data_IF_745209445930
#
_entry.id   IF_745209445930
#
_cell.length_a   1.000
_cell.length_b   1.000
_cell.length_c   1.000
_cell.angle_alpha   90.00
_cell.angle_beta   90.00
_cell.angle_gamma   90.00
#
_symmetry.space_group_name_H-M   'P 1'
#
loop_
_entity.id
_entity.type
_entity.pdbx_description
1 polymer ?
#
# COMPACT_ATOMS: atom_id res chain seq x y z
N UNK A 1 67.84 16.81 -3.85
CA UNK A 1 66.91 15.68 -3.54
C UNK A 1 65.60 15.82 -4.09
N UNK A 2 65.42 15.18 -5.14
CA UNK A 2 64.50 15.09 -6.06
C UNK A 2 63.49 14.32 -5.51
N UNK A 3 61.96 14.79 -5.04
CA UNK A 3 61.01 14.00 -4.72
C UNK A 3 59.98 13.25 -5.89
N UNK A 4 60.47 11.79 -5.95
CA UNK A 4 59.30 11.25 -7.52
C UNK A 4 57.80 11.04 -6.81
N UNK A 5 56.95 12.04 -6.86
CA UNK A 5 55.88 11.56 -6.71
C UNK A 5 55.11 10.27 -7.18
N UNK A 6 54.89 9.41 -7.16
CA UNK A 6 54.37 8.28 -7.72
C UNK A 6 52.64 8.47 -7.19
N UNK A 7 51.96 8.75 -8.33
CA UNK A 7 50.25 8.60 -8.23
C UNK A 7 49.78 7.06 -9.08
N UNK A 8 49.33 6.69 -7.53
CA UNK A 8 49.11 5.56 -7.62
C UNK A 8 47.50 5.53 -8.74
N UNK A 9 47.21 5.49 -9.83
CA UNK A 9 46.24 5.65 -10.28
C UNK A 9 45.52 4.32 -10.25
N UNK A 10 44.55 4.21 -9.53
CA UNK A 10 43.37 2.83 -9.20
C UNK A 10 42.17 2.78 -10.18
N UNK A 11 42.11 1.71 -11.10
CA UNK A 11 40.94 1.30 -12.08
C UNK A 11 39.61 1.86 -11.25
N UNK A 12 38.76 2.69 -11.52
CA UNK A 12 37.09 2.54 -11.24
C UNK A 12 36.95 1.57 -11.99
N UNK A 13 36.51 0.52 -11.61
CA UNK A 13 35.57 -0.37 -12.14
C UNK A 13 34.11 -0.58 -11.93
N UNK A 14 33.76 0.67 -13.19
CA UNK A 14 32.32 0.66 -13.08
C UNK A 14 31.80 -0.52 -13.35
N UNK A 15 30.51 -0.85 -11.81
CA UNK A 15 29.98 -2.33 -12.58
C UNK A 15 28.78 -1.60 -13.08
N UNK A 16 28.99 -2.31 -14.01
CA UNK A 16 27.41 -1.96 -15.07
C UNK A 16 25.70 -2.71 -14.79
N UNK A 17 25.13 -1.94 -13.59
CA UNK A 17 24.13 -2.89 -13.87
C UNK A 17 23.31 -3.48 -14.88
N UNK A 18 23.12 -4.46 -15.01
CA UNK A 18 22.94 -5.09 -16.12
C UNK A 18 21.54 -4.77 -15.63
N UNK A 19 20.81 -3.98 -16.06
CA UNK A 19 19.41 -4.19 -16.46
C UNK A 19 18.67 -5.32 -16.59
N UNK A 20 17.87 -6.59 -15.91
CA UNK A 20 17.31 -7.56 -16.31
C UNK A 20 16.09 -6.89 -17.52
N UNK A 21 16.31 -7.87 -18.35
CA UNK A 21 16.27 -7.60 -19.70
C UNK A 21 14.49 -8.05 -19.56
N UNK A 22 13.79 -7.15 -19.85
CA UNK A 22 12.28 -7.36 -19.69
C UNK A 22 11.92 -8.78 -20.62
N UNK A 23 10.85 -9.32 -19.29
CA UNK A 23 10.24 -11.02 -20.01
C UNK A 23 9.51 -10.32 -21.53
N UNK A 24 9.59 -11.46 -22.07
CA UNK A 24 9.01 -11.79 -23.29
C UNK A 24 8.18 -12.87 -23.05
N UNK A 25 6.82 -12.57 -23.11
CA UNK A 25 6.04 -13.11 -22.94
C UNK A 25 4.97 -13.40 -21.88
N UNK A 26 3.97 -14.18 -21.46
CA UNK A 26 3.44 -14.22 -20.41
C UNK A 26 4.19 -14.14 -18.65
N UNK A 27 3.32 -13.13 -18.04
CA UNK A 27 4.17 -12.79 -16.51
C UNK A 27 3.15 -13.91 -15.82
N UNK A 28 4.33 -14.04 -14.49
CA UNK A 28 2.99 -15.05 -13.83
C UNK A 28 3.19 -13.93 -12.37
N UNK A 29 1.91 -13.90 -11.75
CA UNK A 29 1.92 -12.77 -11.10
C UNK A 29 1.29 -13.09 -9.89
N UNK A 30 1.27 -13.13 -8.51
CA UNK A 30 0.92 -13.41 -7.14
C UNK A 30 -0.21 -12.19 -7.19
N UNK A 31 -1.62 -13.24 -7.04
CA UNK A 31 -3.12 -12.42 -6.89
C UNK A 31 -3.55 -13.06 -5.39
N UNK A 32 -4.19 -12.19 -4.86
CA UNK A 32 -4.81 -12.10 -3.31
C UNK A 32 -5.85 -13.41 -4.07
N UNK A 33 -6.11 -14.29 -3.35
CA UNK A 33 -7.19 -15.19 -3.25
C UNK A 33 -8.35 -14.53 -2.51
N UNK A 34 -9.86 -14.62 -2.92
CA UNK A 34 -10.86 -14.18 -2.30
C UNK A 34 -10.56 -14.45 -0.40
N UNK A 35 -10.61 -15.53 -0.30
CA UNK A 35 -10.51 -16.15 1.04
C UNK A 35 -9.01 -14.97 2.09
N UNK A 36 -8.28 -15.28 1.45
CA UNK A 36 -7.35 -14.11 2.10
C UNK A 36 -7.63 -13.04 2.11
N UNK A 37 -8.48 -12.18 0.96
CA UNK A 37 -8.95 -10.80 1.22
C UNK A 37 -9.65 -10.77 2.24
N UNK A 38 -10.87 -11.95 2.44
CA UNK A 38 -11.79 -11.71 3.59
C UNK A 38 -11.10 -12.04 4.98
N UNK A 39 -10.23 -12.68 5.16
CA UNK A 39 -9.32 -12.83 6.55
C UNK A 39 -8.83 -11.38 6.97
N UNK A 40 -8.04 -10.88 5.53
CA UNK A 40 -7.68 -9.64 6.03
C UNK A 40 -8.72 -8.63 6.44
N UNK A 41 -9.69 -8.06 5.49
CA UNK A 41 -10.89 -7.10 5.78
C UNK A 41 -11.76 -7.74 7.22
N UNK A 42 -11.65 -9.10 7.32
CA UNK A 42 -12.61 -8.79 8.73
C UNK A 42 -10.99 -8.62 9.96
N UNK A 43 -10.14 -9.33 10.08
CA UNK A 43 -8.95 -8.72 10.92
C UNK A 43 -8.43 -7.17 11.17
N UNK A 44 -9.01 -6.22 9.95
CA UNK A 44 -9.16 -5.07 10.23
C UNK A 44 -10.24 -4.58 10.82
N UNK A 45 -11.61 -5.05 10.35
CA UNK A 45 -12.72 -4.80 10.68
C UNK A 45 -13.06 -5.29 12.07
N UNK A 46 -12.29 -6.28 12.57
CA UNK A 46 -12.24 -6.61 14.20
C UNK A 46 -11.24 -5.97 14.68
N UNK A 47 -10.31 -5.17 14.53
CA UNK A 47 -9.65 -4.39 15.53
C UNK A 47 -9.99 -2.90 15.65
N UNK A 48 -10.89 -2.80 14.63
CA UNK A 48 -11.77 -1.49 14.37
C UNK A 48 -12.53 -1.75 15.51
N UNK A 49 -13.47 -2.50 15.71
CA UNK A 49 -14.51 -3.03 16.73
C UNK A 49 -13.73 -2.85 17.55
N UNK A 50 -12.74 -3.63 18.18
CA UNK A 50 -12.00 -3.74 19.35
C UNK A 50 -11.88 -2.31 20.10
N UNK A 51 -11.58 -1.23 19.28
CA UNK A 51 -10.86 -0.66 19.40
C UNK A 51 -12.28 1.23 19.41
N UNK A 52 -13.51 0.16 19.24
CA UNK A 52 -14.54 0.99 19.67
C UNK A 52 -15.18 1.85 18.17
N UNK A 53 -14.64 1.96 17.31
CA UNK A 53 -14.99 2.51 16.29
C UNK A 53 -15.57 1.60 15.12
N UNK A 54 -16.58 2.32 14.41
CA UNK A 54 -17.02 1.85 13.30
C UNK A 54 -16.65 2.07 11.51
N UNK A 55 -16.42 1.29 11.03
CA UNK A 55 -15.43 1.85 9.55
C UNK A 55 -16.31 0.41 8.75
N UNK A 56 -15.57 1.28 6.99
CA UNK A 56 -15.82 0.76 6.00
C UNK A 56 -14.08 -0.15 5.80
N UNK A 57 -13.95 -1.08 5.44
CA UNK A 57 -12.89 -2.21 4.55
C UNK A 57 -13.32 -2.05 3.48
N UNK A 58 -12.25 -1.80 2.37
CA UNK A 58 -11.79 -2.27 0.97
C UNK A 58 -10.81 -2.80 1.01
N UNK A 59 -10.50 -3.88 0.34
CA UNK A 59 -9.80 -4.61 -0.53
C UNK A 59 -9.68 -4.55 -2.12
N UNK A 60 -8.71 -4.33 -2.80
CA UNK A 60 -8.79 -4.14 -4.19
C UNK A 60 -7.47 -5.14 -4.48
N UNK A 61 -7.53 -5.78 -5.87
CA UNK A 61 -6.50 -6.41 -6.55
C UNK A 61 -5.37 -5.98 -6.87
N UNK A 62 -4.23 -6.66 -8.12
CA UNK A 62 -3.25 -5.66 -8.87
C UNK A 62 -4.07 -4.83 -9.68
N UNK A 63 -4.77 -5.13 -9.91
CA UNK A 63 -5.45 -4.01 -11.04
C UNK A 63 -6.36 -3.14 -10.75
N UNK A 64 -6.55 -3.08 -9.47
CA UNK A 64 -6.94 -1.81 -9.08
C UNK A 64 -8.86 -1.75 -8.79
N UNK A 65 -9.05 -2.93 -8.94
CA UNK A 65 -10.48 -4.01 -8.73
C UNK A 65 -10.89 -4.31 -7.21
N UNK A 66 -11.89 -3.77 -7.20
CA UNK A 66 -13.18 -3.90 -5.92
C UNK A 66 -13.09 -5.51 -5.77
N UNK A 67 -12.20 -6.08 -4.97
CA UNK A 67 -12.44 -7.61 -4.58
C UNK A 67 -13.39 -7.90 -3.57
N UNK A 68 -13.78 -6.73 -2.41
CA UNK A 68 -14.22 -7.14 -0.82
C UNK A 68 -14.49 -5.30 -0.59
N UNK A 69 -16.09 -5.32 -0.02
CA UNK A 69 -15.56 -3.61 1.24
C UNK A 69 -17.35 -4.17 2.21
N UNK A 70 -16.55 -4.08 3.10
CA UNK A 70 -17.03 -4.66 4.38
C UNK A 70 -17.55 -3.62 5.38
N UNK A 71 -18.73 -3.01 5.14
CA UNK A 71 -19.23 -1.70 5.99
C UNK A 71 -19.96 -2.11 7.17
N UNK A 72 -19.10 -1.67 8.41
CA UNK A 72 -20.15 -2.10 9.83
C UNK A 72 -21.51 -1.47 10.10
N UNK A 73 -21.67 -2.14 10.67
CA UNK A 73 -23.39 -1.43 11.24
C UNK A 73 -23.36 0.26 11.81
N UNK A 74 -24.04 0.66 11.13
CA UNK A 74 -24.26 2.81 11.72
C UNK A 74 -22.84 3.10 11.11
N UNK A 75 -22.29 2.89 10.10
CA UNK A 75 -21.50 3.42 9.73
C UNK A 75 -21.49 4.45 8.65
N UNK A 76 -21.07 5.56 8.47
CA UNK A 76 -21.63 6.71 7.40
C UNK A 76 -21.46 6.37 6.10
N UNK A 77 -22.35 6.32 5.26
CA UNK A 77 -22.13 6.11 3.64
C UNK A 77 -21.08 6.53 2.93
N UNK A 78 -20.63 7.66 3.00
CA UNK A 78 -19.17 8.20 2.61
C UNK A 78 -18.06 7.60 2.72
N UNK A 79 -18.18 6.54 3.84
CA UNK A 79 -17.08 5.78 3.93
C UNK A 79 -16.47 4.40 3.13
N UNK A 80 -17.35 4.09 2.02
CA UNK A 80 -17.17 3.02 1.21
C UNK A 80 -16.20 3.66 -0.07
N UNK A 81 -16.70 4.50 -0.28
CA UNK A 81 -15.91 5.63 -1.17
C UNK A 81 -14.67 5.72 -0.70
N UNK A 82 -14.95 6.19 0.55
CA UNK A 82 -13.53 7.03 1.00
C UNK A 82 -12.23 5.69 1.30
N UNK A 83 -12.65 4.54 1.42
CA UNK A 83 -11.56 2.86 2.21
C UNK A 83 -11.39 2.89 0.64
N UNK A 84 -12.44 2.79 -0.17
CA UNK A 84 -12.06 2.66 -2.54
C UNK A 84 -10.67 3.30 -2.36
N UNK A 85 -10.75 4.69 -2.13
CA UNK A 85 -9.92 5.55 -2.47
C UNK A 85 -8.54 5.47 -2.01
N UNK A 86 -8.81 5.27 -0.80
CA UNK A 86 -7.49 4.73 0.02
C UNK A 86 -6.67 4.18 -0.06
N UNK A 87 -7.35 2.35 -0.51
CA UNK A 87 -6.91 1.45 -0.82
C UNK A 87 -6.29 1.76 -2.15
N UNK A 88 -7.00 2.18 -3.48
CA UNK A 88 -6.40 2.58 -4.77
C UNK A 88 -5.42 4.00 -4.56
N UNK A 89 -5.06 4.44 -3.54
CA UNK A 89 -4.16 5.51 -3.38
C UNK A 89 -2.64 4.80 -3.02
N UNK A 90 -2.81 3.91 -2.10
CA UNK A 90 -1.99 3.21 -1.78
C UNK A 90 -0.98 2.08 -2.64
N UNK A 91 -2.08 1.80 -3.49
CA UNK A 91 -2.14 0.30 -4.92
C UNK A 91 -1.60 0.87 -5.35
N UNK A 92 -1.42 2.20 -5.87
CA UNK A 92 -0.69 3.05 -7.50
C UNK A 92 0.64 3.32 -6.92
N UNK A 93 0.78 3.83 -5.29
CA UNK A 93 1.94 4.57 -5.02
C UNK A 93 2.33 3.52 -4.18
N UNK A 94 2.14 2.16 -4.22
CA UNK A 94 2.91 1.55 -3.76
C UNK A 94 3.70 1.66 -2.35
N UNK A 95 2.81 2.52 -1.23
CA UNK A 95 3.55 3.40 -0.56
C UNK A 95 1.94 3.60 1.05
N UNK A 96 1.85 3.92 1.81
CA UNK A 96 0.79 3.50 2.82
C UNK A 96 0.40 5.15 2.05
N UNK A 97 -0.93 5.10 2.14
CA UNK A 97 -1.77 6.48 1.54
C UNK A 97 -1.28 7.51 2.51
N UNK A 98 -0.77 7.56 3.56
CA UNK A 98 -0.96 8.78 4.56
C UNK A 98 0.61 8.99 4.08
N UNK A 99 1.39 8.30 3.67
CA UNK A 99 2.73 9.17 3.39
C UNK A 99 2.48 10.01 2.05
N UNK A 100 1.54 9.31 0.85
CA UNK A 100 1.15 10.26 -0.28
C UNK A 100 1.02 11.36 0.29
N UNK A 101 -0.39 11.51 1.67
CA UNK A 101 -1.23 12.51 1.35
C UNK A 101 -0.31 13.85 2.42
N UNK A 102 0.93 13.02 3.03
CA UNK A 102 2.20 13.70 3.12
C UNK A 102 2.83 14.84 2.30
N UNK A 103 3.07 14.34 1.43
CA UNK A 103 3.99 14.59 0.51
C UNK A 103 3.26 15.49 -0.66
N UNK A 104 1.82 14.82 -0.70
CA UNK A 104 0.71 15.90 -1.60
C UNK A 104 0.34 17.38 -0.81
N UNK A 105 0.50 17.65 0.09
CA UNK A 105 0.13 18.64 0.93
C UNK A 105 1.27 20.09 0.87
N UNK A 106 2.53 18.97 0.14
CA UNK A 106 3.70 20.28 -0.43
C UNK A 106 3.67 20.78 -1.32
N UNK A 107 2.40 20.10 -1.93
CA UNK A 107 2.46 20.31 -3.85
C UNK A 107 1.05 21.69 -3.76
N UNK A 108 1.77 22.61 -5.32
CA UNK A 108 0.80 23.43 -5.71
C UNK A 108 0.70 23.44 -7.01
N UNK A 109 -0.31 23.06 -7.51
CA UNK A 109 -1.89 22.72 -7.20
C UNK A 109 -1.37 21.23 -6.78
N UNK A 110 -2.32 20.51 -5.59
CA UNK A 110 -2.12 19.28 -5.21
C UNK A 110 -2.20 18.36 -6.67
N UNK A 111 -1.68 17.11 -6.71
CA UNK A 111 -2.02 15.78 -7.76
C UNK A 111 -3.66 15.28 -8.02
N UNK A 112 -3.91 15.44 -8.98
CA UNK A 112 -5.45 15.12 -9.04
C UNK A 112 -5.04 14.03 -9.86
N UNK A 113 -5.55 12.41 -9.52
CA UNK A 113 -5.57 11.01 -10.12
C UNK A 113 -6.87 10.75 -9.76
N UNK A 114 -7.78 10.62 -10.88
CA UNK A 114 -8.89 10.22 -10.42
C UNK A 114 -8.98 8.58 -9.43
N UNK A 115 -10.08 8.69 -8.48
CA UNK A 115 -9.74 7.20 -8.09
C UNK A 115 -8.68 7.63 -6.28
N UNK A 116 -8.07 8.45 -6.67
CA UNK A 116 -7.06 8.72 -5.43
C UNK A 116 -7.49 9.90 -4.53
N UNK A 117 -6.81 9.53 -3.07
CA UNK A 117 -6.98 10.82 -2.15
C UNK A 117 -6.42 11.04 -1.00
N UNK A 118 -6.22 12.39 -1.01
CA UNK A 118 -4.91 12.36 0.28
C UNK A 118 -5.02 12.55 1.55
N UNK A 119 -5.88 11.62 2.16
CA UNK A 119 -5.89 10.61 3.10
C UNK A 119 -5.23 9.36 3.88
N UNK A 120 -4.62 9.12 4.75
CA UNK A 120 -4.21 8.28 5.81
C UNK A 120 -5.10 6.96 5.91
N UNK A 121 -4.75 5.70 5.91
CA UNK A 121 -5.64 4.96 6.15
C UNK A 121 -5.25 3.52 5.23
N UNK A 122 -5.12 4.22 3.79
CA UNK A 122 -4.72 2.89 3.07
C UNK A 122 -3.09 1.93 2.78
N UNK A 123 -3.23 0.65 2.79
CA UNK A 123 -1.76 0.20 2.69
C UNK A 123 -1.95 -0.76 1.49
N UNK A 124 -0.70 -0.88 0.85
CA UNK A 124 -0.12 -2.17 -0.25
C UNK A 124 0.08 -3.26 0.72
N UNK A 125 -0.88 -4.03 0.03
CA UNK A 125 -0.86 -5.60 0.91
C UNK A 125 0.54 -6.29 -0.40
N UNK A 126 1.38 -6.93 0.74
CA UNK A 126 2.84 -7.18 -0.23
C UNK A 126 2.69 -8.64 0.45
N UNK A 127 3.57 -9.67 -0.74
CA UNK A 127 4.28 -10.74 -0.68
C UNK A 127 5.21 -10.99 -0.94
N UNK A 128 6.15 -10.97 0.21
CA UNK A 128 7.55 -10.23 -0.42
C UNK A 128 7.83 -8.68 -1.06
N UNK A 129 8.86 -8.27 -1.98
CA UNK A 129 8.72 -7.17 -2.50
C UNK A 129 7.40 -7.24 -3.76
N UNK A 130 6.75 -7.82 -3.50
CA UNK A 130 5.55 -7.75 -4.76
C UNK A 130 4.24 -7.43 -3.91
N UNK A 131 3.83 -6.08 -4.81
CA UNK A 131 2.45 -5.36 -4.01
C UNK A 131 1.59 -6.51 -4.84
N UNK A 132 0.60 -7.29 -3.90
CA UNK A 132 -0.69 -8.29 -4.46
C UNK A 132 -2.10 -7.55 -4.01
N UNK A 133 -1.89 -6.68 -4.14
CA UNK A 133 -3.58 -5.78 -3.78
C UNK A 133 -3.09 -4.78 -2.85
N UNK A 134 -4.29 -4.09 -2.12
CA UNK A 134 -4.22 -3.05 -1.10
C UNK A 134 -5.16 -3.13 0.03
N UNK A 135 -5.33 -2.94 0.88
CA UNK A 135 -6.19 -2.53 1.84
C UNK A 135 -6.47 -0.97 1.97
N UNK A 136 -7.60 -0.34 2.30
CA UNK A 136 -8.14 0.73 2.92
C UNK A 136 -9.28 1.00 3.71
N UNK A 137 -9.28 1.75 4.84
CA UNK A 137 -10.08 1.37 6.15
C UNK A 137 -10.12 2.89 6.14
N UNK A 138 -12.07 3.68 6.69
CA UNK A 138 -12.14 4.58 7.03
C UNK A 138 -13.68 4.69 7.74
N UNK A 139 -13.52 5.55 8.41
CA UNK A 139 -14.73 5.60 9.44
C UNK A 139 -14.11 5.96 10.89
N UNK A 140 -13.08 5.57 11.72
CA UNK A 140 -12.14 5.59 12.82
C UNK A 140 -12.13 7.26 13.19
N UNK A 141 -12.14 7.78 13.79
CA UNK A 141 -12.42 9.40 14.42
C UNK A 141 -10.23 9.59 13.98
N UNK A 142 -9.47 9.03 13.14
CA UNK A 142 -8.03 9.43 13.08
C UNK A 142 -7.89 8.91 11.28
N UNK A 143 -6.54 9.29 10.66
CA UNK A 143 -6.01 8.22 9.51
C UNK A 143 -5.44 7.52 10.21
N UNK A 144 -4.45 7.76 11.22
CA UNK A 144 -3.92 7.02 12.06
C UNK A 144 -4.55 5.77 12.66
N UNK A 145 -5.35 6.01 13.10
CA UNK A 145 -6.54 4.66 13.56
C UNK A 145 -7.20 4.22 12.75
N UNK A 146 -7.43 4.61 11.37
CA UNK A 146 -7.54 3.89 10.02
C UNK A 146 -6.80 2.95 9.64
N UNK A 147 -5.62 3.63 9.27
CA UNK A 147 -4.42 2.78 9.22
C UNK A 147 -3.71 1.34 10.23
N UNK A 148 -3.76 1.90 11.86
CA UNK A 148 -3.77 0.88 12.59
C UNK A 148 -4.52 -0.16 12.42
N UNK A 149 -5.76 -0.07 12.02
CA UNK A 149 -6.82 -1.29 11.88
C UNK A 149 -6.53 -2.14 10.54
N UNK A 150 -6.32 -1.13 9.31
CA UNK A 150 -5.56 -2.40 8.10
C UNK A 150 -4.34 -2.63 8.32
N UNK A 151 -3.73 -2.28 9.33
CA UNK A 151 -2.34 -3.22 9.45
C UNK A 151 -2.43 -4.05 10.34
N UNK A 152 -3.69 -4.22 11.62
CA UNK A 152 -4.40 -5.78 11.96
C UNK A 152 -4.39 -6.29 10.79
N UNK A 153 -5.32 -5.89 9.85
CA UNK A 153 -5.97 -6.89 9.31
C UNK A 153 -4.96 -7.42 8.23
N UNK A 154 -3.49 -6.55 7.57
CA UNK A 154 -2.76 -7.61 6.75
C UNK A 154 -1.90 -8.93 7.95
N UNK A 155 -1.66 -8.51 8.99
CA UNK A 155 -0.92 -9.09 10.11
C UNK A 155 -1.84 -10.44 10.21
N UNK A 156 -3.53 -10.61 10.29
CA UNK A 156 -4.11 -11.95 10.21
C UNK A 156 -3.89 -12.68 9.43
N UNK A 157 -3.04 -12.28 8.36
CA UNK A 157 -2.83 -12.99 7.06
C UNK A 157 -1.51 -13.08 6.63
N UNK A 158 -0.49 -12.44 7.72
CA UNK A 158 0.73 -12.58 7.06
C UNK A 158 1.75 -13.95 7.19
N UNK A 159 1.45 -14.69 7.50
CA UNK A 159 1.70 -16.10 7.82
C UNK A 159 1.65 -16.98 5.88
N UNK A 160 0.34 -16.55 5.31
CA UNK A 160 0.61 -16.80 4.27
C UNK A 160 1.12 -15.70 2.77
N UNK A 161 1.46 -14.19 3.25
CA UNK A 161 2.01 -13.47 2.09
C UNK A 161 3.19 -13.28 2.26
N UNK A 162 3.95 -14.51 1.93
CA UNK A 162 5.43 -15.02 2.39
C UNK A 162 5.51 -15.23 0.55
#
# INVERSE_FOLDING_TARGET
MRVVLIVLLFPVIALAQQGAKPAAGLLTEKALSLDMAMDIARGALDKCRADGYRTTVAILDTGGNLKISLRDDGTSPHTVEVAHKKAYTALIYRRPSMETAKAWATQVPPPSIDGTIALGGGLPIRAGDQVVGSIGVSGAPGQDKDEACATAGIAAAAARLK
#
